data_IF_898042687439
#
_entry.id   IF_898042687439
#
_cell.length_a   1.000
_cell.length_b   1.000
_cell.length_c   1.000
_cell.angle_alpha   90.00
_cell.angle_beta   90.00
_cell.angle_gamma   90.00
#
_symmetry.space_group_name_H-M   'P 1'
#
loop_
_entity.id
_entity.type
_entity.pdbx_description
1 polymer ?
#
# COMPACT_ATOMS: atom_id res chain seq x y z
N UNK A 1 -1.16 -15.88 4.82
CA UNK A 1 -0.54 -17.22 4.84
C UNK A 1 -0.97 -17.84 3.55
N UNK A 2 -1.84 -17.55 2.18
CA UNK A 2 -1.86 -17.97 0.92
C UNK A 2 -0.62 -17.53 -0.18
N UNK A 3 -0.23 -16.20 0.30
CA UNK A 3 0.78 -15.66 -0.39
C UNK A 3 2.09 -15.85 -0.03
N UNK A 4 2.32 -16.03 1.11
CA UNK A 4 3.78 -17.26 1.06
C UNK A 4 3.70 -18.00 0.37
N UNK A 5 2.37 -19.22 0.23
CA UNK A 5 2.56 -20.11 -0.21
C UNK A 5 3.27 -20.23 -1.62
N UNK A 6 2.54 -19.07 -2.56
CA UNK A 6 2.89 -18.78 -3.97
C UNK A 6 4.18 -18.29 -3.92
N UNK A 7 4.85 -17.20 -3.25
CA UNK A 7 6.13 -16.73 -3.15
C UNK A 7 6.64 -17.97 -2.94
N UNK A 8 6.73 -18.91 -2.51
CA UNK A 8 7.11 -20.36 -2.68
C UNK A 8 7.59 -20.79 -3.68
N UNK A 9 6.31 -21.25 -4.26
CA UNK A 9 6.31 -21.99 -5.43
C UNK A 9 7.04 -21.07 -6.68
N UNK A 10 6.73 -19.96 -6.73
CA UNK A 10 7.85 -19.14 -7.72
C UNK A 10 9.08 -19.04 -7.43
N UNK A 11 9.58 -19.45 -6.14
CA UNK A 11 10.77 -19.39 -5.82
C UNK A 11 11.76 -20.95 -6.37
N UNK A 12 10.77 -22.12 -5.84
CA UNK A 12 11.03 -23.18 -6.11
C UNK A 12 11.04 -23.54 -7.96
N UNK A 13 10.33 -22.64 -8.50
CA UNK A 13 10.42 -22.68 -9.97
C UNK A 13 11.73 -22.03 -10.78
N UNK A 14 12.10 -20.89 -9.76
CA UNK A 14 13.50 -20.32 -10.54
C UNK A 14 14.64 -21.34 -9.84
N UNK A 15 14.64 -22.14 -8.76
CA UNK A 15 15.99 -22.95 -7.93
C UNK A 15 16.00 -24.03 -9.19
N UNK A 16 14.68 -24.59 -9.68
CA UNK A 16 14.95 -25.92 -10.76
C UNK A 16 15.32 -25.66 -11.99
N UNK A 17 15.78 -24.39 -12.38
CA UNK A 17 15.87 -23.52 -13.63
C UNK A 17 17.38 -24.03 -14.02
N UNK A 18 17.33 -24.59 -15.14
CA UNK A 18 18.87 -24.87 -15.47
C UNK A 18 19.73 -23.66 -15.63
N UNK A 19 20.06 -22.62 -14.97
CA UNK A 19 20.82 -21.80 -14.73
C UNK A 19 22.45 -21.98 -15.79
N UNK A 20 22.86 -23.04 -15.99
CA UNK A 20 24.19 -23.21 -16.94
C UNK A 20 23.79 -22.83 -18.31
N UNK A 21 22.45 -23.30 -18.64
CA UNK A 21 22.02 -23.06 -19.99
C UNK A 21 22.11 -21.83 -20.56
N UNK A 22 22.55 -21.24 -21.59
CA UNK A 22 22.47 -19.99 -22.39
C UNK A 22 22.06 -19.18 -21.08
N UNK A 23 23.50 -18.93 -20.21
CA UNK A 23 23.78 -18.07 -19.54
C UNK A 23 23.54 -16.48 -19.57
N UNK A 24 24.03 -15.87 -20.52
CA UNK A 24 24.12 -14.61 -21.08
C UNK A 24 22.48 -14.20 -21.09
N UNK A 25 21.54 -15.18 -21.62
CA UNK A 25 19.94 -14.79 -21.77
C UNK A 25 19.50 -14.35 -20.41
N UNK A 26 19.92 -15.30 -19.58
CA UNK A 26 19.49 -15.67 -18.21
C UNK A 26 19.63 -14.25 -17.50
N UNK A 27 21.17 -14.04 -17.40
CA UNK A 27 21.79 -12.72 -16.88
C UNK A 27 20.86 -11.34 -17.61
N UNK A 28 20.62 -11.17 -19.11
CA UNK A 28 19.84 -10.09 -19.24
C UNK A 28 18.36 -10.32 -18.67
N UNK A 29 17.59 -11.35 -18.37
CA UNK A 29 16.48 -11.00 -18.09
C UNK A 29 16.37 -10.79 -16.17
N UNK A 30 17.46 -11.59 -15.13
CA UNK A 30 17.91 -11.24 -14.24
C UNK A 30 18.06 -9.30 -13.66
N UNK A 31 18.94 -9.09 -14.73
CA UNK A 31 19.14 -7.61 -14.69
C UNK A 31 17.93 -6.89 -14.99
N UNK A 32 17.07 -7.27 -16.48
CA UNK A 32 15.78 -6.78 -16.88
C UNK A 32 15.03 -7.00 -15.47
N UNK A 33 15.01 -7.63 -14.83
CA UNK A 33 13.70 -8.14 -13.43
C UNK A 33 14.18 -6.80 -11.80
N UNK A 34 15.60 -7.00 -12.00
CA UNK A 34 16.48 -6.67 -10.24
C UNK A 34 16.68 -5.42 -10.97
N UNK A 35 17.01 -4.30 -12.07
CA UNK A 35 17.29 -2.94 -12.53
C UNK A 35 16.21 -1.98 -12.04
N UNK A 36 15.19 -2.95 -12.30
CA UNK A 36 13.73 -1.48 -12.15
C UNK A 36 14.00 -1.70 -10.33
N UNK A 37 13.60 -2.27 -9.61
CA UNK A 37 13.75 -2.62 -8.39
C UNK A 37 14.56 -1.52 -7.65
N UNK A 38 15.96 -2.12 -8.23
CA UNK A 38 17.06 -1.03 -7.41
C UNK A 38 16.71 0.19 -7.84
N UNK A 39 16.44 0.60 -9.20
CA UNK A 39 16.50 1.94 -9.60
C UNK A 39 15.12 2.67 -8.42
N UNK A 40 13.92 2.08 -8.49
CA UNK A 40 12.99 2.61 -7.73
C UNK A 40 13.76 2.71 -6.43
N UNK A 41 13.61 1.77 -5.81
CA UNK A 41 14.56 1.45 -4.78
C UNK A 41 16.00 2.85 -4.35
N UNK A 42 16.16 2.88 -5.32
CA UNK A 42 17.40 4.32 -4.95
C UNK A 42 17.06 5.35 -5.17
N UNK A 43 16.25 5.62 -6.15
CA UNK A 43 15.83 6.86 -6.56
C UNK A 43 14.67 7.56 -4.91
N UNK A 44 14.21 6.37 -4.90
CA UNK A 44 13.25 6.80 -3.51
C UNK A 44 14.05 6.64 -1.85
N UNK A 45 15.29 6.56 -1.98
CA UNK A 45 16.11 7.05 -0.63
C UNK A 45 16.87 8.09 -1.00
N UNK A 46 16.57 9.02 -2.15
CA UNK A 46 17.34 9.99 -1.91
C UNK A 46 16.22 10.97 -2.71
N UNK A 47 15.33 10.74 -3.57
CA UNK A 47 14.78 12.36 -4.39
C UNK A 47 13.23 11.98 -3.68
N UNK A 48 12.57 10.97 -3.86
CA UNK A 48 10.77 11.37 -3.47
C UNK A 48 10.30 10.04 -3.21
N UNK A 49 8.81 10.10 -2.72
CA UNK A 49 8.34 8.80 -2.49
C UNK A 49 7.69 8.33 -3.72
N UNK A 50 8.14 7.27 -4.22
CA UNK A 50 7.38 6.56 -5.39
C UNK A 50 6.64 5.20 -4.71
N UNK A 51 5.57 5.60 -5.73
CA UNK A 51 4.57 4.27 -6.13
C UNK A 51 4.95 3.40 -6.75
N UNK A 52 5.81 2.73 -5.84
CA UNK A 52 7.20 1.85 -6.10
C UNK A 52 6.44 0.12 -6.82
N UNK A 53 4.65 -0.19 -6.13
CA UNK A 53 4.37 -1.29 -7.00
C UNK A 53 3.73 -1.47 -8.33
N UNK A 54 3.74 0.47 -8.83
CA UNK A 54 3.42 0.41 -10.37
C UNK A 54 4.78 0.03 -11.02
N UNK A 55 5.68 0.42 -10.63
CA UNK A 55 7.02 0.34 -11.13
C UNK A 55 7.38 -1.09 -11.25
N UNK A 56 6.98 -1.98 -10.14
CA UNK A 56 7.53 -3.45 -10.19
C UNK A 56 6.60 -3.96 -11.81
N UNK A 57 5.22 -3.54 -12.21
CA UNK A 57 5.06 -3.95 -13.14
C UNK A 57 5.90 -4.01 -14.44
N UNK A 58 7.21 -3.44 -14.54
CA UNK A 58 8.53 -3.51 -15.46
C UNK A 58 9.13 -4.83 -15.23
N UNK A 59 9.18 -5.61 -14.07
CA UNK A 59 9.68 -6.78 -13.24
C UNK A 59 9.06 -8.19 -14.11
N UNK A 60 7.39 -8.23 -14.19
CA UNK A 60 7.18 -8.97 -14.17
C UNK A 60 7.33 -9.79 -16.17
N UNK A 61 7.80 -9.39 -17.25
CA UNK A 61 8.08 -9.67 -18.22
C UNK A 61 9.37 -10.61 -17.91
N UNK A 62 10.00 -9.91 -17.04
CA UNK A 62 11.22 -10.39 -17.04
C UNK A 62 11.12 -11.68 -16.31
N UNK A 63 10.34 -11.74 -15.24
CA UNK A 63 10.06 -13.03 -13.96
C UNK A 63 9.56 -13.67 -14.54
N UNK A 64 8.54 -13.80 -15.86
CA UNK A 64 7.71 -14.57 -16.55
C UNK A 64 8.88 -15.47 -17.58
N UNK A 65 9.53 -14.48 -18.05
CA UNK A 65 10.62 -15.39 -19.11
C UNK A 65 11.66 -16.20 -18.79
N UNK A 66 11.87 -15.56 -17.18
CA UNK A 66 12.83 -16.47 -16.45
C UNK A 66 12.08 -17.70 -15.64
N UNK A 67 11.20 -17.69 -15.59
CA UNK A 67 10.02 -18.64 -14.78
C UNK A 67 9.96 -19.67 -15.93
N UNK A 68 9.57 -19.42 -17.00
CA UNK A 68 9.04 -20.98 -18.62
C UNK A 68 10.34 -21.18 -19.28
N UNK A 69 11.62 -19.83 -19.61
CA UNK A 69 12.69 -20.67 -20.02
C UNK A 69 13.78 -21.82 -19.19
N UNK A 70 14.55 -22.50 -20.35
CA UNK A 70 14.99 -23.24 -19.90
C UNK A 70 15.18 -24.50 -18.57
N UNK A 71 13.65 -25.24 -18.64
CA UNK A 71 13.15 -25.27 -16.89
C UNK A 71 13.60 -27.53 -17.74
N UNK A 72 13.60 -27.98 -16.88
CA UNK A 72 14.17 -29.21 -16.40
C UNK A 72 12.79 -29.67 -16.44
N UNK A 73 13.02 -31.30 -17.00
CA UNK A 73 11.93 -32.23 -17.44
C UNK A 73 10.69 -31.97 -15.78
N UNK A 74 11.14 -32.17 -14.22
CA UNK A 74 10.35 -31.94 -13.43
C UNK A 74 10.13 -30.47 -13.02
N UNK A 75 10.28 -29.52 -13.85
CA UNK A 75 9.84 -28.46 -13.21
C UNK A 75 8.85 -27.47 -14.14
N UNK A 76 8.78 -28.41 -15.49
CA UNK A 76 7.42 -28.66 -16.19
C UNK A 76 6.44 -28.78 -15.19
N UNK A 77 6.30 -29.82 -14.72
CA UNK A 77 5.01 -30.22 -14.08
C UNK A 77 4.62 -29.19 -12.70
N UNK A 78 6.19 -28.82 -12.26
CA UNK A 78 6.15 -27.50 -11.32
C UNK A 78 5.48 -26.00 -12.11
N UNK A 79 5.99 -25.95 -12.93
CA UNK A 79 5.20 -24.66 -13.72
C UNK A 79 3.58 -24.96 -13.87
N UNK A 80 3.33 -26.11 -14.41
CA UNK A 80 1.72 -26.03 -14.58
C UNK A 80 1.29 -25.68 -13.35
N UNK A 81 1.66 -26.26 -12.04
CA UNK A 81 0.91 -25.91 -10.67
C UNK A 81 1.05 -24.99 -10.27
N UNK A 82 2.35 -24.23 -10.59
CA UNK A 82 2.13 -22.73 -10.49
C UNK A 82 1.21 -21.78 -11.36
N UNK A 83 1.07 -22.19 -12.41
CA UNK A 83 0.32 -20.86 -13.40
C UNK A 83 -1.34 -21.51 -12.95
N UNK A 84 -1.78 -23.05 -12.47
CA UNK A 84 -2.89 -22.86 -12.05
C UNK A 84 -2.94 -22.28 -10.67
N UNK A 85 -2.13 -22.08 -9.97
CA UNK A 85 -2.23 -21.47 -8.48
C UNK A 85 -2.34 -20.20 -8.47
N UNK A 86 -1.56 -19.36 -9.77
CA UNK A 86 -1.93 -18.00 -9.97
C UNK A 86 -3.07 -17.84 -10.65
N UNK A 87 -3.64 -18.40 -11.61
CA UNK A 87 -4.91 -18.22 -12.25
C UNK A 87 -5.76 -18.62 -11.49
N UNK A 88 -5.68 -19.45 -10.61
CA UNK A 88 -6.85 -19.33 -9.58
C UNK A 88 -6.99 -18.16 -8.71
N UNK A 89 -5.68 -17.51 -8.21
CA UNK A 89 -5.80 -16.73 -7.09
C UNK A 89 -6.26 -14.73 -7.90
N UNK A 90 -5.99 -14.91 -9.01
CA UNK A 90 -6.08 -13.75 -9.97
C UNK A 90 -7.85 -13.71 -10.74
N UNK A 91 -8.14 -14.67 -10.57
CA UNK A 91 -9.83 -14.98 -10.51
C UNK A 91 -10.27 -15.02 -9.30
N UNK A 92 -10.00 -15.09 -8.06
CA UNK A 92 -10.71 -14.81 -7.22
C UNK A 92 -10.46 -13.33 -6.55
N UNK A 93 -9.47 -12.99 -7.17
CA UNK A 93 -9.25 -11.14 -6.67
C UNK A 93 -10.19 -10.67 -7.67
N UNK A 94 -10.13 -10.89 -8.58
CA UNK A 94 -10.59 -10.10 -10.09
C UNK A 94 -12.51 -10.18 -10.34
N UNK A 95 -12.75 -11.60 -9.47
CA UNK A 95 -14.56 -11.32 -9.10
C UNK A 95 -14.52 -11.37 -7.83
N UNK A 96 -13.52 -11.22 -6.52
CA UNK A 96 -14.10 -10.98 -5.27
C UNK A 96 -13.08 -9.52 -4.59
N UNK A 97 -13.15 -7.98 -5.60
CA UNK A 97 -12.14 -7.27 -5.20
C UNK A 97 -12.60 -6.75 -3.83
N UNK A 98 -11.18 -6.71 -2.76
CA UNK A 98 -11.31 -6.64 -1.76
C UNK A 98 -11.44 -5.03 -1.55
N UNK A 99 -12.09 -3.69 -2.24
CA UNK A 99 -12.00 -2.62 -1.82
C UNK A 99 -12.34 -2.18 -0.29
N UNK A 100 -11.46 -1.64 -0.04
CA UNK A 100 -12.50 -0.25 1.42
C UNK A 100 -13.59 0.43 1.09
N UNK A 101 -14.51 0.06 1.68
CA UNK A 101 -15.74 1.48 1.17
C UNK A 101 -15.60 2.82 1.37
N UNK A 102 -14.28 3.47 0.60
CA UNK A 102 -13.91 4.65 0.90
C UNK A 102 -15.05 5.52 0.87
N UNK A 103 -15.17 5.64 -0.55
CA UNK A 103 -16.34 6.38 -1.16
C UNK A 103 -17.46 6.70 0.05
N UNK A 104 -18.10 5.67 0.83
CA UNK A 104 -18.95 5.82 1.67
C UNK A 104 -18.26 6.54 2.52
N UNK A 105 -17.26 6.68 3.15
CA UNK A 105 -16.27 7.20 4.13
C UNK A 105 -16.66 9.03 3.96
N UNK A 106 -15.89 8.66 2.13
CA UNK A 106 -15.91 10.26 1.88
C UNK A 106 -17.40 11.23 1.52
N UNK A 107 -18.59 10.13 1.27
CA UNK A 107 -19.30 10.96 1.41
C UNK A 107 -20.06 11.17 2.96
N UNK A 108 -20.21 10.36 3.66
CA UNK A 108 -20.15 11.01 5.02
C UNK A 108 -19.06 12.12 5.71
N UNK A 109 -18.20 12.24 5.25
CA UNK A 109 -17.09 12.92 5.62
C UNK A 109 -17.37 14.47 5.04
N UNK A 110 -18.32 14.89 3.69
CA UNK A 110 -18.37 15.60 3.07
C UNK A 110 -19.76 16.44 3.74
N UNK A 111 -20.55 14.95 4.17
CA UNK A 111 -22.51 15.68 4.74
C UNK A 111 -21.63 15.87 6.32
N UNK A 112 -21.12 15.71 7.24
CA UNK A 112 -20.67 15.98 8.22
C UNK A 112 -19.89 17.19 8.88
N UNK A 113 -18.97 17.19 7.87
CA UNK A 113 -17.84 18.36 7.69
C UNK A 113 -18.31 19.78 7.77
N UNK A 114 -18.04 20.53 8.78
CA UNK A 114 -18.19 21.89 8.91
C UNK A 114 -16.95 22.91 8.61
N UNK A 115 -16.95 24.19 8.12
CA UNK A 115 -16.03 24.87 7.65
C UNK A 115 -14.99 25.22 9.34
N UNK A 116 -13.71 24.92 9.57
CA UNK A 116 -12.88 24.66 10.30
C UNK A 116 -12.79 23.25 10.97
N UNK A 117 -13.19 22.53 10.46
CA UNK A 117 -12.40 21.30 10.78
C UNK A 117 -11.58 20.59 9.97
N UNK A 118 -10.60 20.07 11.10
CA UNK A 118 -9.47 19.39 10.71
C UNK A 118 -9.94 17.84 10.10
N UNK A 119 -9.26 17.17 9.54
CA UNK A 119 -9.41 16.33 8.91
C UNK A 119 -7.75 15.70 9.15
N UNK A 120 -7.59 14.36 9.33
CA UNK A 120 -6.12 13.80 8.95
C UNK A 120 -6.59 12.49 9.30
N UNK A 121 -5.28 11.79 7.97
CA UNK A 121 -5.14 10.43 8.23
C UNK A 121 -3.63 9.80 9.48
N UNK A 122 -4.39 9.27 10.66
CA UNK A 122 -3.94 8.80 11.67
C UNK A 122 -2.39 7.87 11.65
N UNK A 123 -2.66 6.88 10.74
CA UNK A 123 -1.45 6.02 10.69
C UNK A 123 -0.84 6.53 9.11
N UNK A 124 0.10 6.39 9.39
CA UNK A 124 1.51 6.95 8.83
C UNK A 124 1.87 6.00 7.89
N UNK A 125 1.90 4.85 7.82
CA UNK A 125 2.36 3.11 7.43
C UNK A 125 1.02 2.55 6.96
N UNK A 126 -0.05 3.20 7.18
CA UNK A 126 -1.67 2.44 5.74
C UNK A 126 -2.52 3.76 5.91
N UNK A 127 -2.02 5.11 5.57
CA UNK A 127 -2.50 6.07 5.58
C UNK A 127 -3.72 6.04 4.21
N UNK A 128 -4.75 6.50 3.98
CA UNK A 128 -5.57 6.65 2.94
C UNK A 128 -5.55 8.05 2.14
N UNK A 129 -4.08 8.66 2.30
CA UNK A 129 -3.82 9.72 1.23
C UNK A 129 -4.16 10.04 -0.16
N UNK A 130 -4.07 8.52 -0.66
CA UNK A 130 -4.36 8.34 -2.55
C UNK A 130 -5.92 8.61 -2.37
N UNK A 131 -6.53 8.02 -1.53
CA UNK A 131 -8.08 8.08 -1.76
C UNK A 131 -9.03 9.73 -1.34
N UNK A 132 -8.10 10.20 0.03
CA UNK A 132 -8.54 11.46 0.55
C UNK A 132 -8.23 12.43 -0.69
N UNK A 133 -7.03 12.29 -1.64
CA UNK A 133 -6.82 13.23 -2.35
C UNK A 133 -7.82 13.22 -3.56
N UNK A 134 -8.25 11.52 -4.39
CA UNK A 134 -8.70 11.53 -4.97
C UNK A 134 -10.45 11.86 -4.79
N UNK A 135 -11.15 11.95 -3.50
CA UNK A 135 -12.32 12.31 -3.24
C UNK A 135 -12.30 13.72 -2.95
N UNK A 136 -11.13 14.55 -2.81
CA UNK A 136 -11.15 15.97 -2.44
C UNK A 136 -11.44 16.16 -1.16
N UNK A 137 -10.83 15.62 -0.17
CA UNK A 137 -11.02 15.24 1.15
C UNK A 137 -9.37 16.31 1.81
N UNK A 138 -9.13 17.31 2.73
CA UNK A 138 -7.88 17.59 2.85
C UNK A 138 -7.56 16.97 4.02
N UNK A 139 -7.26 15.86 3.92
CA UNK A 139 -6.17 14.83 4.62
C UNK A 139 -5.71 14.42 4.94
N UNK A 140 -4.46 15.21 5.65
CA UNK A 140 -3.30 15.57 5.86
C UNK A 140 -2.42 13.94 6.81
N UNK A 141 -1.72 13.44 6.86
CA UNK A 141 -0.87 12.42 6.91
C UNK A 141 -0.31 12.86 8.65
N UNK A 142 -1.16 12.49 9.69
CA UNK A 142 -0.25 13.17 11.26
C UNK A 142 0.92 12.34 12.23
N UNK A 143 1.63 12.52 11.22
CA UNK A 143 3.07 12.06 11.86
C UNK A 143 3.81 12.62 13.06
N UNK A 144 4.12 12.62 14.68
CA UNK A 144 4.14 13.60 15.45
C UNK A 144 5.71 13.18 15.80
N UNK A 145 5.92 11.52 15.21
CA UNK A 145 7.63 11.92 15.14
C UNK A 145 8.37 12.43 14.71
N UNK A 146 8.03 13.37 13.66
CA UNK A 146 8.58 14.43 12.70
C UNK A 146 9.61 13.31 11.54
N UNK A 147 9.45 12.48 11.94
CA UNK A 147 10.46 11.36 10.91
C UNK A 147 9.48 11.37 9.66
N UNK A 148 10.34 11.39 8.36
CA UNK A 148 9.93 11.26 7.20
C UNK A 148 8.72 9.90 7.29
N UNK A 149 7.90 9.70 6.79
CA UNK A 149 7.36 8.21 6.96
C UNK A 149 8.32 7.30 6.11
N UNK A 150 9.09 6.16 6.56
CA UNK A 150 9.84 5.14 5.89
C UNK A 150 9.48 5.07 4.34
N UNK A 151 10.78 5.20 3.57
CA UNK A 151 9.75 5.73 1.96
C UNK A 151 9.48 4.45 1.92
N UNK A 152 8.69 3.85 1.90
CA UNK A 152 7.84 3.18 0.95
C UNK A 152 6.45 3.14 0.31
N UNK A 153 7.03 2.51 -0.91
CA UNK A 153 6.27 1.57 -1.81
C UNK A 153 5.00 1.77 -1.53
N UNK A 154 3.89 2.19 -1.89
CA UNK A 154 2.19 2.20 -1.99
C UNK A 154 1.71 3.39 -1.16
N UNK A 155 1.45 4.27 -2.39
CA UNK A 155 -0.16 4.28 -3.05
C UNK A 155 -0.39 5.98 -3.53
N UNK A 156 0.47 6.84 -3.24
CA UNK A 156 0.54 7.86 -3.50
C UNK A 156 1.91 8.87 -3.34
N UNK A 157 2.10 9.56 -4.94
CA UNK A 157 2.93 10.95 -4.64
C UNK A 157 2.36 11.27 -3.17
N UNK A 158 3.51 12.03 -2.80
CA UNK A 158 3.55 12.96 -1.49
C UNK A 158 4.40 13.81 -1.65
N UNK A 159 3.34 15.06 -1.24
CA UNK A 159 4.57 16.32 -0.77
C UNK A 159 4.82 16.59 0.82
N UNK A 160 5.44 17.71 1.30
CA UNK A 160 5.44 18.43 2.17
C UNK A 160 4.38 18.70 2.85
N UNK A 161 3.53 19.00 2.24
CA UNK A 161 2.35 19.56 2.79
C UNK A 161 1.08 17.97 2.52
N UNK A 162 1.60 17.06 2.76
CA UNK A 162 0.67 15.92 2.90
C UNK A 162 1.13 15.75 4.21
N UNK A 163 2.03 15.96 5.11
CA UNK A 163 2.43 15.78 6.73
C UNK A 163 2.04 17.08 7.65
N UNK A 164 1.84 16.51 8.56
CA UNK A 164 1.59 17.56 9.62
C UNK A 164 2.38 16.42 10.88
N UNK A 165 2.98 17.44 11.64
CA UNK A 165 3.79 16.76 12.78
C UNK A 165 3.17 17.28 14.07
N UNK A 166 2.27 17.69 13.86
CA UNK A 166 1.40 18.73 14.96
C UNK A 166 -0.26 19.07 14.73
N UNK A 167 -1.36 19.05 15.37
CA UNK A 167 -2.33 19.64 15.09
C UNK A 167 -2.43 20.90 15.49
N UNK A 168 -2.94 21.48 14.76
CA UNK A 168 -3.28 23.01 14.47
C UNK A 168 -4.16 23.61 15.97
N UNK A 169 -3.71 24.87 16.77
CA UNK A 169 -4.36 25.06 18.14
C UNK A 169 -5.88 25.52 17.81
N UNK A 170 -5.78 26.19 16.62
CA UNK A 170 -7.04 26.55 16.25
C UNK A 170 -8.31 25.94 15.69
N UNK A 171 -8.06 24.25 15.86
CA UNK A 171 -9.02 23.32 15.29
C UNK A 171 -10.09 23.28 16.62
N UNK A 172 -11.25 23.26 16.19
CA UNK A 172 -12.18 22.66 17.62
C UNK A 172 -12.51 21.39 17.50
N UNK A 173 -12.85 21.05 15.94
CA UNK A 173 -12.86 19.51 15.49
C UNK A 173 -12.14 18.92 14.77
N UNK A 174 -11.54 17.76 14.90
CA UNK A 174 -10.51 16.68 14.28
C UNK A 174 -11.55 15.42 14.02
N UNK A 175 -11.33 15.48 12.75
CA UNK A 175 -11.88 14.18 12.18
C UNK A 175 -10.83 13.56 11.69
N UNK A 176 -10.67 11.79 11.68
CA UNK A 176 -9.44 11.13 12.29
C UNK A 176 -9.98 9.90 11.44
N UNK A 177 -9.41 9.38 10.12
CA UNK A 177 -9.40 8.14 9.50
C UNK A 177 -8.42 7.70 9.97
N UNK A 178 -8.67 6.42 10.64
CA UNK A 178 -7.79 5.64 11.16
C UNK A 178 -8.76 4.03 10.97
N UNK A 179 -7.73 3.44 11.66
CA UNK A 179 -8.12 1.55 11.65
C UNK A 179 -8.44 1.28 13.59
N UNK A 180 -8.35 2.24 14.12
CA UNK A 180 -8.59 1.92 15.45
C UNK A 180 -10.23 2.43 15.70
N UNK A 181 -10.60 2.27 17.02
CA UNK A 181 -11.85 2.98 17.68
C UNK A 181 -11.62 4.23 18.06
N UNK A 182 -12.28 5.19 18.15
CA UNK A 182 -12.43 6.21 18.70
C UNK A 182 -12.01 6.56 20.68
N UNK A 183 -12.08 4.99 21.43
CA UNK A 183 -11.85 5.12 22.29
C UNK A 183 -9.88 5.27 22.51
N UNK A 184 -9.53 4.00 22.01
CA UNK A 184 -7.91 4.15 21.22
C UNK A 184 -7.24 5.49 21.08
N UNK A 185 -7.88 6.09 20.51
CA UNK A 185 -7.50 7.99 19.68
C UNK A 185 -7.65 8.39 21.17
N UNK A 186 -8.56 8.78 22.11
CA UNK A 186 -8.49 9.75 22.65
C UNK A 186 -7.21 9.28 24.14
N UNK A 187 -6.36 8.35 24.25
CA UNK A 187 -5.33 8.26 24.33
C UNK A 187 -4.28 9.01 23.73
N UNK A 188 -4.26 8.93 22.31
CA UNK A 188 -3.32 9.48 21.50
C UNK A 188 -3.55 10.69 21.26
N UNK A 189 -4.65 11.63 21.38
CA UNK A 189 -4.76 12.77 20.70
C UNK A 189 -5.48 13.55 22.33
N UNK A 190 -4.55 13.83 23.17
CA UNK A 190 -4.06 14.48 24.34
C UNK A 190 -4.65 15.61 24.13
N UNK A 191 -5.87 16.02 25.07
CA UNK A 191 -6.66 17.33 24.68
C UNK A 191 -8.06 17.53 23.94
N UNK A 192 -8.18 16.02 23.21
CA UNK A 192 -9.48 15.72 22.25
C UNK A 192 -9.75 14.84 22.94
N UNK A 193 -11.83 14.88 23.01
CA UNK A 193 -12.27 13.96 23.34
C UNK A 193 -13.44 13.25 22.32
N UNK A 194 -13.61 12.25 22.04
CA UNK A 194 -14.24 11.56 21.29
C UNK A 194 -15.42 11.99 21.23
N UNK A 195 -16.02 11.96 19.93
CA UNK A 195 -17.52 12.15 19.95
C UNK A 195 -18.19 11.23 19.17
N UNK A 196 -18.10 10.80 17.76
CA UNK A 196 -19.16 10.00 17.44
C UNK A 196 -17.89 9.15 16.50
N UNK A 197 -18.26 7.67 16.02
CA UNK A 197 -17.47 7.54 15.48
C UNK A 197 -18.36 6.47 14.15
N UNK A 198 -17.68 6.15 13.03
CA UNK A 198 -18.34 5.54 11.95
C UNK A 198 -17.63 4.61 10.87
N UNK A 199 -18.02 3.10 11.16
CA UNK A 199 -17.19 2.34 10.82
C UNK A 199 -17.74 2.15 8.95
N UNK A 200 -17.28 1.88 8.39
CA UNK A 200 -17.25 1.28 6.80
C UNK A 200 -16.25 0.24 6.84
N UNK A 201 -16.68 -1.04 7.05
CA UNK A 201 -15.95 -2.17 6.65
C UNK A 201 -14.87 -2.33 8.03
N UNK A 202 -14.00 -2.43 7.55
CA UNK A 202 -12.27 -2.07 8.79
C UNK A 202 -12.05 -0.70 8.60
N UNK A 203 -12.70 0.24 7.95
CA UNK A 203 -12.37 1.84 8.03
C UNK A 203 -12.94 2.04 9.27
N UNK A 204 -12.64 3.07 9.93
CA UNK A 204 -13.42 4.10 10.61
C UNK A 204 -13.15 5.36 10.46
N UNK A 205 -13.89 6.10 10.37
CA UNK A 205 -13.39 7.53 10.93
C UNK A 205 -14.30 8.30 11.83
N UNK A 206 -13.57 9.04 12.33
CA UNK A 206 -13.80 9.52 13.93
C UNK A 206 -13.85 10.71 14.13
N UNK A 207 -14.64 11.44 14.79
CA UNK A 207 -14.84 12.95 15.03
C UNK A 207 -14.73 12.67 16.66
N UNK A 208 -13.75 13.45 16.85
CA UNK A 208 -13.56 14.51 18.15
C UNK A 208 -13.42 15.44 18.53
N UNK A 209 -13.41 16.42 19.73
CA UNK A 209 -13.75 17.74 19.92
C UNK A 209 -12.96 18.08 21.10
N UNK A 210 -12.23 19.49 20.66
CA UNK A 210 -10.80 20.07 21.71
C UNK A 210 -11.96 20.23 23.31
N UNK A 211 -10.91 19.48 24.04
CA UNK A 211 -11.21 20.09 25.78
C UNK A 211 -10.69 21.84 25.85
#
# INVERSE_FOLDING_TARGET
MLVAKYLSAGIALLILRNWAKKFGKASLFVAWFLIPILLTWLVSQKFQAIFFDRYLLYTIPAAMLLAASEMRTISKIVFVIVVALYLSADFIYFTHPAKIPFKDLAIYVKQTQIKGDLIINEDAGNHKLWESKYYGIPAPIYNPSGKPPPFFVGTALMETSDFIISIPKNGKRLGVITYKSGKDLETEFKGFKFVEEKSFGSLNFVWMKKI
#
